data_IF_614345780109
#
_entry.id   IF_614345780109
#
_cell.length_a   1.000
_cell.length_b   1.000
_cell.length_c   1.000
_cell.angle_alpha   90.00
_cell.angle_beta   90.00
_cell.angle_gamma   90.00
#
_symmetry.space_group_name_H-M   'P 1'
#
loop_
_entity.id
_entity.type
_entity.pdbx_description
1 polymer ?
#
# COMPACT_ATOMS: atom_id res chain seq x y z
N UNK A 1 -6.80 4.84 14.46
CA UNK A 1 -7.01 5.66 13.13
C UNK A 1 -6.09 5.63 12.25
N UNK A 2 -6.52 6.22 10.94
CA UNK A 2 -5.72 6.06 10.01
C UNK A 2 -4.47 6.50 9.54
N UNK A 3 -2.77 6.61 9.48
CA UNK A 3 -2.18 7.09 9.72
C UNK A 3 -1.38 6.99 8.18
N UNK A 4 -0.78 7.75 7.40
CA UNK A 4 -0.30 7.78 6.20
C UNK A 4 1.36 7.94 6.21
N UNK A 5 1.74 7.00 5.58
CA UNK A 5 3.45 7.60 5.23
C UNK A 5 4.26 7.08 3.67
N UNK A 6 4.74 7.47 3.49
CA UNK A 6 5.80 7.24 1.71
C UNK A 6 6.06 5.84 2.10
N UNK A 7 6.73 5.03 1.20
CA UNK A 7 7.27 3.98 1.16
C UNK A 7 8.99 4.64 0.59
N UNK A 8 9.62 4.21 0.88
CA UNK A 8 11.03 4.74 0.44
C UNK A 8 11.38 4.38 -0.07
N UNK A 9 12.62 4.94 -1.14
CA UNK A 9 13.50 4.02 -2.32
C UNK A 9 14.01 3.23 -1.52
N UNK A 10 14.82 3.04 -0.88
CA UNK A 10 15.20 1.80 0.06
C UNK A 10 14.41 0.59 0.29
N UNK A 11 13.54 0.85 0.68
CA UNK A 11 12.68 0.27 1.31
C UNK A 11 11.70 -0.98 -0.05
N UNK A 12 11.66 0.26 -0.75
CA UNK A 12 11.17 -0.66 -2.53
C UNK A 12 12.20 -1.05 -3.29
N UNK A 13 13.54 -0.95 -3.23
CA UNK A 13 14.68 -1.38 -3.12
C UNK A 13 15.11 -3.17 -2.98
N UNK A 14 14.64 -2.69 -1.24
CA UNK A 14 14.75 -3.58 -1.23
C UNK A 14 13.76 -4.91 -1.19
N UNK A 15 12.78 -4.28 -1.09
CA UNK A 15 11.64 -5.64 -1.36
C UNK A 15 11.92 -6.04 -2.78
N UNK A 16 12.79 -5.17 -3.89
CA UNK A 16 13.05 -5.92 -5.36
C UNK A 16 13.88 -7.40 -4.31
N UNK A 17 14.91 -6.95 -4.02
CA UNK A 17 16.15 -7.94 -3.83
C UNK A 17 15.47 -9.31 -2.64
N UNK A 18 14.30 -8.80 -1.89
CA UNK A 18 13.98 -10.03 -0.95
C UNK A 18 13.05 -10.70 -1.50
N UNK A 19 12.12 -10.20 -2.66
CA UNK A 19 10.84 -10.68 -2.90
C UNK A 19 9.86 -10.10 -2.01
N UNK A 20 9.67 -9.83 -1.24
CA UNK A 20 9.06 -9.15 -0.15
C UNK A 20 9.23 -7.67 0.47
N UNK A 21 8.23 -6.96 1.05
CA UNK A 21 8.62 -6.23 2.01
C UNK A 21 9.40 -6.09 2.84
N UNK A 22 10.21 -5.49 3.84
CA UNK A 22 10.75 -5.58 4.98
C UNK A 22 10.02 -5.89 5.96
N UNK A 23 10.81 -6.12 7.30
CA UNK A 23 9.73 -5.54 8.69
C UNK A 23 9.52 -4.34 9.37
N UNK A 24 10.02 -3.32 8.95
CA UNK A 24 9.90 -2.11 8.96
C UNK A 24 9.11 -2.06 8.56
N UNK A 25 7.87 -2.53 7.22
CA UNK A 25 6.94 -1.95 7.02
C UNK A 25 6.13 -2.63 7.05
N UNK A 26 5.59 -3.83 6.69
CA UNK A 26 5.16 -4.74 7.08
C UNK A 26 4.75 -5.18 8.53
N UNK A 27 5.42 -5.12 9.74
CA UNK A 27 5.35 -4.90 11.52
C UNK A 27 5.34 -3.33 11.75
N UNK A 28 5.50 -2.37 10.99
CA UNK A 28 5.20 -0.71 11.15
C UNK A 28 3.55 -0.64 11.97
N UNK A 29 2.77 -1.32 12.24
CA UNK A 29 1.57 -1.50 13.37
C UNK A 29 0.86 -3.12 13.10
N UNK A 30 0.12 -3.58 13.87
CA UNK A 30 -0.96 -4.43 14.12
C UNK A 30 -1.61 -4.48 12.47
N UNK A 31 -2.53 -3.32 11.86
CA UNK A 31 -2.69 -3.47 10.38
C UNK A 31 -2.09 -2.84 9.75
N UNK A 32 -1.74 -2.81 8.48
CA UNK A 32 -0.70 -2.30 7.18
C UNK A 32 -1.51 -2.39 6.15
N UNK A 33 -1.66 -1.04 5.08
CA UNK A 33 -2.05 -1.47 4.10
C UNK A 33 -0.97 -1.06 3.41
N UNK A 34 -0.11 -1.86 2.13
CA UNK A 34 0.72 -0.95 1.20
C UNK A 34 -0.14 -0.34 -0.16
N UNK A 35 0.01 0.60 -0.42
CA UNK A 35 -0.58 0.88 -2.05
C UNK A 35 0.56 0.77 -3.16
N UNK A 36 0.33 -0.04 -3.92
CA UNK A 36 1.42 0.59 -5.14
C UNK A 36 1.03 0.76 -6.26
N UNK A 37 1.29 2.09 -6.82
CA UNK A 37 0.76 2.88 -7.72
C UNK A 37 1.19 3.55 -8.71
N UNK A 38 0.78 4.25 -9.82
CA UNK A 38 2.00 5.53 -11.04
C UNK A 38 0.90 6.49 -11.06
N UNK A 39 1.62 7.72 -11.36
CA UNK A 39 1.23 8.74 -11.05
C UNK A 39 0.12 9.21 -11.89
N UNK A 40 -0.13 8.35 -13.03
CA UNK A 40 -0.86 8.80 -14.06
C UNK A 40 -2.38 7.66 -14.07
N UNK A 41 -2.35 7.10 -12.71
CA UNK A 41 -3.40 5.99 -12.71
C UNK A 41 -4.42 7.00 -12.12
N UNK A 42 -5.57 6.93 -12.42
CA UNK A 42 -7.13 7.69 -12.87
C UNK A 42 -7.50 6.91 -11.14
N UNK A 43 -7.64 6.32 -10.66
CA UNK A 43 -8.59 5.46 -9.25
C UNK A 43 -7.16 6.72 -8.35
N UNK A 44 -6.28 6.52 -8.63
CA UNK A 44 -4.98 7.28 -7.32
C UNK A 44 -5.77 8.32 -6.81
N UNK A 45 -6.20 9.49 -6.99
CA UNK A 45 -7.24 10.66 -6.46
C UNK A 45 -7.65 10.03 -5.90
N UNK A 46 -8.70 9.61 -5.90
CA UNK A 46 -9.91 8.57 -5.48
C UNK A 46 -9.61 8.39 -4.10
N UNK A 47 -8.61 7.50 -4.21
CA UNK A 47 -8.30 6.73 -2.97
C UNK A 47 -7.58 7.74 -1.83
N UNK A 48 -6.70 8.79 -2.50
CA UNK A 48 -6.15 9.65 -1.48
C UNK A 48 -7.17 10.65 -1.26
N UNK A 49 -8.61 10.78 -1.45
CA UNK A 49 -9.74 11.84 -1.12
C UNK A 49 -10.36 10.83 0.03
N UNK A 50 -10.92 9.59 -0.16
CA UNK A 50 -11.57 9.24 1.07
C UNK A 50 -10.49 8.71 2.26
N UNK A 51 -9.23 8.57 1.82
CA UNK A 51 -7.80 8.12 2.64
C UNK A 51 -7.49 9.95 3.25
N UNK A 52 -7.66 10.94 2.97
CA UNK A 52 -7.93 12.59 3.52
C UNK A 52 -9.11 12.36 4.32
N UNK A 53 -10.53 12.33 4.37
CA UNK A 53 -11.40 12.20 4.72
C UNK A 53 -11.62 10.59 6.17
N UNK A 54 -11.30 9.95 6.03
CA UNK A 54 -11.13 8.58 7.08
C UNK A 54 -10.06 9.75 8.55
N UNK A 55 -8.91 9.95 7.76
CA UNK A 55 -7.94 10.88 8.63
C UNK A 55 -8.42 12.22 9.26
N UNK A 56 -9.27 12.76 8.66
CA UNK A 56 -9.77 14.02 9.33
C UNK A 56 -10.93 14.07 10.28
N UNK A 57 -11.63 12.96 9.68
CA UNK A 57 -12.90 12.15 10.66
C UNK A 57 -12.26 11.30 11.87
N UNK A 58 -10.86 10.97 11.92
CA UNK A 58 -10.50 9.94 13.09
C UNK A 58 -10.83 8.47 12.95
N UNK A 59 -11.20 8.02 11.86
CA UNK A 59 -11.93 6.90 11.12
C UNK A 59 -10.92 6.15 10.66
N UNK A 60 -10.54 4.68 10.82
CA UNK A 60 -11.98 4.31 11.97
C UNK A 60 -11.15 4.46 13.75
N UNK A 61 -12.08 4.60 14.34
CA UNK A 61 -11.88 4.79 15.88
C UNK A 61 -10.94 3.53 16.09
N UNK A 62 -11.14 2.22 16.09
CA UNK A 62 -10.74 1.72 16.88
C UNK A 62 -9.41 0.20 16.30
N UNK A 63 -9.20 1.33 14.73
CA UNK A 63 -8.40 0.35 14.42
C UNK A 63 -6.81 1.55 14.15
N UNK A 64 -5.70 1.13 14.67
CA UNK A 64 -4.64 1.81 13.93
C UNK A 64 -4.20 1.32 12.68
N UNK A 65 -4.51 1.61 11.38
CA UNK A 65 -4.16 1.28 10.11
C UNK A 65 -3.00 1.90 9.52
N UNK A 66 -1.42 1.63 9.80
CA UNK A 66 -0.79 1.93 8.95
C UNK A 66 -0.67 2.23 7.33
N UNK A 67 -0.63 3.23 6.52
CA UNK A 67 -1.07 2.99 4.68
C UNK A 67 0.22 3.52 4.70
N UNK A 68 1.17 2.77 3.79
CA UNK A 68 2.37 3.09 3.15
C UNK A 68 1.81 3.17 1.44
N UNK A 69 2.47 4.09 1.03
CA UNK A 69 2.12 4.79 -0.44
C UNK A 69 3.25 4.68 -1.45
N UNK A 70 3.08 4.03 -2.47
CA UNK A 70 4.64 4.12 -3.27
C UNK A 70 3.83 4.51 -4.43
N UNK A 71 4.37 5.26 -5.50
CA UNK A 71 4.40 6.38 -6.52
C UNK A 71 5.62 5.76 -7.07
N UNK A 72 5.47 4.83 -7.73
CA UNK A 72 7.21 3.73 -8.52
C UNK A 72 7.71 4.44 -9.71
N UNK A 73 6.58 5.09 -10.24
CA UNK A 73 6.81 5.80 -11.82
C UNK A 73 7.86 7.08 -11.48
N UNK A 74 8.04 7.59 -10.30
CA UNK A 74 8.98 9.04 -9.78
C UNK A 74 10.38 8.05 -9.51
N UNK A 75 10.74 7.09 -9.22
CA UNK A 75 11.81 6.78 -8.90
C UNK A 75 12.90 5.92 -10.17
N UNK A 76 14.06 6.26 -10.10
CA UNK A 76 15.16 5.93 -11.00
C UNK A 76 15.03 4.18 -11.49
N UNK A 77 14.77 3.42 -10.26
CA UNK A 77 14.34 1.94 -11.31
C UNK A 77 12.76 1.64 -10.74
N UNK A 78 12.22 2.57 -11.60
CA UNK A 78 10.87 2.03 -11.42
C UNK A 78 10.17 0.65 -12.84
N UNK A 79 11.15 0.46 -13.55
CA UNK A 79 11.20 -0.39 -14.70
C UNK A 79 11.18 -1.71 -13.93
N UNK A 80 11.97 -1.86 -12.91
CA UNK A 80 12.62 -2.94 -11.96
C UNK A 80 11.70 -2.88 -11.41
N UNK A 81 11.22 -2.19 -10.62
CA UNK A 81 9.96 -1.72 -9.94
C UNK A 81 8.53 -2.32 -10.08
N UNK A 82 8.16 -2.45 -11.49
CA UNK A 82 7.28 -2.41 -12.38
C UNK A 82 7.65 -4.07 -12.38
N UNK A 83 8.57 -4.80 -12.95
CA UNK A 83 8.98 -6.22 -13.36
C UNK A 83 8.47 -6.41 -12.03
N UNK A 84 9.15 -6.25 -10.89
CA UNK A 84 8.91 -7.14 -9.24
C UNK A 84 7.74 -7.64 -9.32
N UNK A 85 6.91 -6.06 -9.30
CA UNK A 85 5.13 -6.21 -8.99
C UNK A 85 4.37 -7.55 -9.84
N UNK A 86 5.01 -7.13 -10.75
CA UNK A 86 4.29 -7.57 -12.11
C UNK A 86 4.68 -9.33 -12.04
N UNK A 87 6.04 -9.88 -11.73
CA UNK A 87 6.41 -11.09 -12.25
C UNK A 87 6.68 -12.22 -10.79
N UNK A 88 7.22 -10.98 -9.65
CA UNK A 88 7.30 -11.17 -7.87
C UNK A 88 5.91 -11.63 -7.30
N UNK A 89 4.93 -10.14 -7.25
CA UNK A 89 3.75 -10.22 -6.47
C UNK A 89 2.86 -10.44 -7.50
N UNK A 90 2.75 -10.58 -8.82
CA UNK A 90 1.90 -11.47 -9.53
C UNK A 90 0.69 -10.78 -9.47
N UNK A 91 1.05 -9.15 -9.54
CA UNK A 91 -0.22 -8.33 -10.08
C UNK A 91 0.45 -7.07 -11.30
N UNK A 92 -0.30 -6.88 -12.23
CA UNK A 92 -0.05 -5.96 -13.57
C UNK A 92 -1.07 -4.69 -13.43
N UNK A 93 -1.81 -4.60 -12.75
CA UNK A 93 -2.76 -3.41 -12.37
C UNK A 93 -2.43 -2.59 -11.35
N UNK A 94 -3.02 -1.30 -11.53
CA UNK A 94 -2.92 -0.04 -10.39
C UNK A 94 -4.07 0.75 -9.97
N UNK A 95 -4.31 1.07 -9.09
CA UNK A 95 -3.38 0.61 -7.96
C UNK A 95 -3.60 -0.78 -7.50
N UNK A 96 -2.45 -1.41 -6.87
CA UNK A 96 -2.68 -2.48 -6.39
C UNK A 96 -2.10 -2.64 -4.93
N UNK A 97 -3.11 -3.44 -3.99
CA UNK A 97 -2.90 -2.72 -2.40
C UNK A 97 -2.25 -4.30 -1.79
N UNK A 98 -1.95 -4.43 -0.91
CA UNK A 98 -1.52 -5.79 -0.35
C UNK A 98 -2.13 -5.18 1.08
N UNK A 99 -2.55 -6.15 2.26
CA UNK A 99 -2.72 -5.96 3.80
C UNK A 99 -2.32 -6.88 4.52
N UNK A 100 -1.84 -6.45 5.50
CA UNK A 100 -0.90 -7.15 6.10
C UNK A 100 -1.64 -6.72 7.79
N UNK A 101 -1.75 -8.50 8.39
CA UNK A 101 -1.84 -8.16 9.99
C UNK A 101 -0.60 -8.83 10.53
N UNK A 102 0.03 -8.13 11.83
CA UNK A 102 0.53 -8.51 12.51
C UNK A 102 2.01 -9.26 11.33
N UNK A 103 2.65 -8.62 10.34
CA UNK A 103 3.27 -9.10 9.68
C UNK A 103 3.40 -9.90 8.70
N UNK A 104 1.82 -10.84 8.86
CA UNK A 104 1.69 -11.36 7.56
C UNK A 104 0.59 -11.02 6.89
N UNK A 105 0.92 -11.46 5.52
CA UNK A 105 -0.08 -10.86 4.08
C UNK A 105 -0.94 -11.61 4.21
N UNK A 106 -2.24 -10.92 4.36
CA UNK A 106 -3.81 -11.61 4.98
C UNK A 106 -4.69 -11.28 3.60
N UNK A 107 -4.39 -10.47 3.00
CA UNK A 107 -5.65 -10.05 1.50
C UNK A 107 -4.82 -9.19 0.36
N UNK A 108 -5.62 -9.12 -0.52
CA UNK A 108 -4.84 -8.00 -1.59
C UNK A 108 -6.19 -7.70 -2.38
N UNK A 109 -5.96 -6.65 -3.44
CA UNK A 109 -6.41 -6.36 -3.89
C UNK A 109 -6.00 -5.10 -5.09
N UNK A 110 -6.87 -4.19 -6.03
CA UNK A 110 -6.35 -3.67 -6.50
C UNK A 110 -7.44 -2.29 -6.03
N UNK A 111 -7.97 -1.48 -7.00
CA UNK A 111 -9.10 -0.44 -6.64
C UNK A 111 -10.07 -0.92 -5.31
N UNK A 112 -10.68 -0.64 -5.00
CA UNK A 112 -12.01 -0.77 -3.76
C UNK A 112 -12.10 0.57 -3.29
N UNK A 113 -13.17 0.95 -2.98
CA UNK A 113 -13.92 1.99 -2.22
C UNK A 113 -13.33 1.85 -0.60
N UNK A 114 -13.17 2.80 0.27
CA UNK A 114 -13.20 2.97 1.84
C UNK A 114 -13.40 1.76 2.89
N UNK A 115 -14.90 1.41 2.39
CA UNK A 115 -15.52 0.14 3.05
C UNK A 115 -14.70 -0.87 3.02
N UNK A 116 -14.54 -1.64 1.43
CA UNK A 116 -14.05 -2.78 1.34
C UNK A 116 -12.54 -2.64 1.76
N UNK A 117 -11.70 -1.38 1.55
CA UNK A 117 -10.67 -1.21 2.03
C UNK A 117 -10.22 -1.50 3.49
N UNK A 118 -11.30 -1.38 3.90
CA UNK A 118 -11.60 -1.25 5.86
C UNK A 118 -11.74 -3.04 5.92
N UNK A 119 -12.56 -3.49 4.88
CA UNK A 119 -13.15 -4.53 5.56
C UNK A 119 -12.00 -5.81 5.34
N UNK A 120 -10.93 -5.24 3.97
CA UNK A 120 -9.83 -6.28 4.27
C UNK A 120 -8.58 -6.42 5.48
N UNK A 121 -9.19 -5.30 5.96
CA UNK A 121 -7.97 -4.83 7.49
C UNK A 121 -9.04 -5.59 8.55
N UNK A 122 -10.52 -5.89 8.58
CA UNK A 122 -11.12 -5.89 9.57
C UNK A 122 -10.64 -7.34 10.28
#
# INVERSE_FOLDING_TARGET
MLQRRQLSATQARSAIENGDFGSDVINAGAKVALILTQSWCPQWPAMQKWMRGLQKDGKPADHDIIVFEFVYDGVEFAREFTAFKERVLGNSLIPYVRYYRDGVLVDESNYIGSRGFLQKLS
#
